data_IF_460503127233
#
_entry.id   IF_460503127233
#
_cell.length_a   1.000
_cell.length_b   1.000
_cell.length_c   1.000
_cell.angle_alpha   90.00
_cell.angle_beta   90.00
_cell.angle_gamma   90.00
#
_symmetry.space_group_name_H-M   'P 1'
#
loop_
_entity.id
_entity.type
_entity.pdbx_description
1 polymer ?
#
# COMPACT_ATOMS: atom_id res chain seq x y z
N UNK A 1 13.99 32.87 -12.14
CA UNK A 1 13.26 31.58 -12.72
C UNK A 1 12.15 32.06 -13.26
N UNK A 2 12.18 31.79 -14.65
CA UNK A 2 10.92 31.84 -15.42
C UNK A 2 9.20 30.98 -15.00
N UNK A 3 7.99 31.77 -14.83
CA UNK A 3 6.76 31.48 -14.64
C UNK A 3 6.33 30.11 -15.52
N UNK A 4 7.10 29.94 -16.57
CA UNK A 4 6.90 28.82 -17.29
C UNK A 4 7.87 27.30 -16.65
N UNK A 5 9.25 27.88 -15.59
CA UNK A 5 9.18 26.83 -15.17
C UNK A 5 9.03 26.66 -13.85
N UNK A 6 9.01 27.42 -13.27
CA UNK A 6 8.16 27.24 -12.34
C UNK A 6 6.55 26.43 -12.16
N UNK A 7 5.70 26.48 -13.57
CA UNK A 7 4.19 25.73 -13.67
C UNK A 7 4.68 24.41 -13.98
N UNK A 8 6.00 23.97 -15.05
CA UNK A 8 6.66 22.97 -15.94
C UNK A 8 6.86 21.98 -14.27
N UNK A 9 7.55 22.48 -13.53
CA UNK A 9 8.03 21.53 -11.98
C UNK A 9 7.09 21.62 -11.16
N UNK A 10 6.18 22.52 -11.34
CA UNK A 10 4.88 22.17 -10.59
C UNK A 10 4.18 20.92 -11.18
N UNK A 11 3.70 21.02 -12.44
CA UNK A 11 3.50 20.00 -13.22
C UNK A 11 4.11 18.90 -12.91
N UNK A 12 5.65 18.63 -13.15
CA UNK A 12 6.37 16.99 -13.41
C UNK A 12 6.04 16.75 -11.84
N UNK A 13 5.90 17.64 -10.66
CA UNK A 13 5.71 16.99 -9.39
C UNK A 13 4.36 16.86 -9.08
N UNK A 14 3.81 17.08 -9.78
CA UNK A 14 1.88 17.11 -9.40
C UNK A 14 1.49 16.35 -10.69
N UNK A 15 1.97 15.24 -11.35
CA UNK A 15 1.38 13.88 -11.97
C UNK A 15 0.98 13.17 -10.68
N UNK A 16 0.21 12.88 -9.79
CA UNK A 16 0.16 12.19 -8.95
C UNK A 16 0.13 10.97 -9.49
N UNK A 17 0.57 9.81 -9.16
CA UNK A 17 0.81 8.20 -9.49
C UNK A 17 -0.64 8.05 -10.63
N UNK A 18 -0.67 8.10 -11.63
CA UNK A 18 -1.86 7.63 -12.77
C UNK A 18 -2.57 8.93 -12.97
N UNK A 19 -2.43 10.34 -13.03
CA UNK A 19 -3.06 11.50 -13.60
C UNK A 19 -3.52 11.21 -14.75
N UNK A 20 -4.78 10.86 -14.73
CA UNK A 20 -5.11 11.12 -16.46
C UNK A 20 -4.89 9.75 -17.18
N UNK A 21 -4.86 8.50 -16.42
CA UNK A 21 -4.91 7.03 -17.00
C UNK A 21 -6.02 6.54 -17.49
N UNK A 22 -6.50 6.68 -18.30
CA UNK A 22 -7.59 5.93 -19.27
C UNK A 22 -8.04 4.66 -18.89
N UNK A 23 -7.00 3.77 -18.86
CA UNK A 23 -7.10 2.23 -18.54
C UNK A 23 -6.90 2.19 -17.07
N UNK A 24 -6.62 3.19 -15.97
CA UNK A 24 -6.48 2.75 -14.19
C UNK A 24 -7.92 1.76 -13.76
N UNK A 25 -8.75 1.39 -14.21
CA UNK A 25 -9.75 1.04 -13.87
C UNK A 25 -9.56 -0.61 -14.33
N UNK A 26 -8.95 -1.03 -15.81
CA UNK A 26 -8.40 -1.83 -16.14
C UNK A 26 -7.45 -2.14 -15.22
N UNK A 27 -6.36 -1.74 -15.53
CA UNK A 27 -5.00 -1.95 -14.50
C UNK A 27 -5.30 -2.40 -13.02
N UNK A 28 -6.66 -2.07 -12.47
CA UNK A 28 -6.97 -1.88 -11.38
C UNK A 28 -7.22 -3.25 -11.13
N UNK A 29 -8.71 -4.24 -11.80
CA UNK A 29 -8.68 -5.24 -11.79
C UNK A 29 -7.97 -6.05 -12.80
N UNK A 30 -7.07 -5.98 -13.09
CA UNK A 30 -5.85 -6.85 -13.86
C UNK A 30 -5.34 -7.06 -12.52
N UNK A 31 -4.75 -5.83 -11.50
CA UNK A 31 -3.93 -6.24 -10.30
C UNK A 31 -4.49 -7.31 -9.43
N UNK A 32 -5.85 -6.69 -9.48
CA UNK A 32 -6.42 -7.64 -8.41
C UNK A 32 -6.85 -9.49 -8.57
N UNK A 33 -6.86 -9.45 -9.89
CA UNK A 33 -7.33 -11.07 -10.70
C UNK A 33 -5.62 -11.46 -11.01
N UNK A 34 -4.24 -10.53 -10.72
CA UNK A 34 -3.35 -11.42 -10.32
C UNK A 34 -2.79 -11.86 -9.43
N UNK A 35 -3.01 -11.00 -8.06
CA UNK A 35 -2.58 -11.26 -6.76
C UNK A 35 -4.12 -12.19 -5.97
N UNK A 36 -5.35 -12.26 -6.90
CA UNK A 36 -5.93 -13.77 -6.70
C UNK A 36 -5.38 -14.57 -7.31
N UNK A 37 -5.04 -14.81 -8.48
CA UNK A 37 -4.83 -16.44 -9.05
C UNK A 37 -3.26 -16.31 -8.21
N UNK A 38 -1.88 -15.52 -7.57
CA UNK A 38 -1.10 -15.70 -6.81
C UNK A 38 -1.64 -16.30 -5.81
N UNK A 39 -2.80 -15.91 -4.49
CA UNK A 39 -3.31 -17.01 -3.57
C UNK A 39 -3.66 -18.24 -4.11
N UNK A 40 -4.74 -18.24 -5.44
CA UNK A 40 -4.96 -19.23 -5.37
C UNK A 40 -3.84 -20.60 -5.91
N UNK A 41 -2.96 -20.07 -6.25
CA UNK A 41 -2.04 -21.24 -7.15
C UNK A 41 -1.15 -21.33 -5.13
N UNK A 42 -1.00 -20.84 -4.60
CA UNK A 42 0.25 -20.86 -3.44
C UNK A 42 -0.77 -22.12 -2.44
N UNK A 43 -1.96 -21.76 -2.60
CA UNK A 43 -2.95 -22.91 -1.87
C UNK A 43 -2.87 -23.89 -2.47
N UNK A 44 -2.53 -24.43 -2.79
CA UNK A 44 -2.27 -25.71 -3.59
C UNK A 44 -1.02 -26.38 -2.54
N UNK A 45 -0.22 -25.94 -2.13
CA UNK A 45 0.32 -26.30 -1.37
C UNK A 45 1.56 -27.00 -1.70
N UNK A 46 2.15 -26.87 -2.72
CA UNK A 46 3.22 -27.38 -3.50
C UNK A 46 4.28 -26.24 -3.69
N UNK A 47 6.08 -26.40 -3.50
CA UNK A 47 6.70 -25.34 -3.03
C UNK A 47 7.06 -24.49 -4.72
N UNK A 48 6.78 -25.66 -5.72
CA UNK A 48 6.55 -25.28 -7.41
C UNK A 48 6.09 -24.36 -7.37
N UNK A 49 4.40 -24.20 -6.79
CA UNK A 49 3.36 -23.18 -7.40
C UNK A 49 3.50 -22.45 -6.40
N UNK A 50 3.75 -22.44 -5.31
CA UNK A 50 4.63 -21.05 -3.83
C UNK A 50 5.20 -20.40 -4.96
N UNK A 51 6.38 -20.60 -5.26
CA UNK A 51 7.44 -19.93 -6.41
C UNK A 51 6.72 -19.49 -7.60
N UNK A 52 5.53 -20.15 -8.22
CA UNK A 52 5.60 -20.17 -9.62
C UNK A 52 4.07 -18.20 -9.40
N UNK A 53 3.46 -18.79 -8.24
CA UNK A 53 2.72 -17.40 -7.82
C UNK A 53 3.46 -16.05 -7.92
N UNK A 54 4.46 -16.09 -7.35
CA UNK A 54 5.58 -14.89 -8.23
C UNK A 54 5.51 -14.53 -9.31
N UNK A 55 5.61 -15.17 -9.96
CA UNK A 55 6.10 -15.04 -11.86
C UNK A 55 4.97 -13.65 -11.70
N UNK A 56 3.70 -14.50 -11.87
CA UNK A 56 2.82 -12.88 -12.92
C UNK A 56 2.71 -11.62 -11.73
N UNK A 57 2.47 -11.51 -10.47
CA UNK A 57 2.58 -10.54 -9.59
C UNK A 57 4.12 -9.55 -9.85
N UNK A 58 5.08 -10.34 -9.89
CA UNK A 58 5.90 -9.43 -10.60
C UNK A 58 6.29 -9.12 -11.42
N UNK A 59 5.68 -9.70 -12.65
CA UNK A 59 5.82 -9.18 -13.96
C UNK A 59 4.30 -8.10 -14.25
N UNK A 60 3.89 -8.33 -13.62
CA UNK A 60 2.85 -6.77 -13.18
C UNK A 60 3.47 -5.61 -12.98
N UNK A 61 3.91 -5.95 -11.60
CA UNK A 61 4.75 -4.88 -11.20
C UNK A 61 5.75 -4.16 -12.13
N UNK A 62 6.40 -5.07 -12.94
CA UNK A 62 7.74 -4.52 -13.88
C UNK A 62 7.59 -3.85 -15.21
N UNK A 63 5.91 -4.30 -15.38
CA UNK A 63 5.29 -3.65 -16.56
C UNK A 63 5.00 -2.17 -16.24
N UNK A 64 4.05 -2.39 -14.65
CA UNK A 64 3.50 -0.86 -14.68
C UNK A 64 4.80 -0.07 -14.03
N UNK A 65 5.84 -0.45 -13.38
CA UNK A 65 6.93 0.00 -13.35
C UNK A 65 8.00 0.68 -14.03
N UNK A 66 7.98 0.34 -15.78
CA UNK A 66 8.23 0.37 -16.68
C UNK A 66 7.42 1.79 -17.26
N UNK A 67 5.90 1.98 -17.21
CA UNK A 67 5.41 3.19 -17.81
C UNK A 67 5.42 4.14 -16.54
N UNK A 68 5.73 4.07 -15.06
CA UNK A 68 6.18 5.20 -14.24
C UNK A 68 7.42 6.23 -14.90
N UNK A 69 7.06 7.47 -14.43
CA UNK A 69 8.17 8.35 -14.10
C UNK A 69 9.45 8.38 -13.30
N UNK A 70 10.75 8.31 -13.81
CA UNK A 70 11.69 7.89 -12.64
C UNK A 70 11.45 8.17 -11.31
N UNK A 71 11.17 9.26 -10.41
CA UNK A 71 10.50 9.36 -9.34
C UNK A 71 9.41 8.43 -8.72
N UNK A 72 8.44 8.04 -9.29
CA UNK A 72 7.36 6.89 -8.95
C UNK A 72 8.16 5.80 -8.62
N UNK A 73 9.01 5.28 -10.11
CA UNK A 73 9.73 3.90 -10.11
C UNK A 73 10.76 3.85 -8.76
N UNK A 74 11.20 4.50 -8.64
CA UNK A 74 12.36 4.85 -7.56
C UNK A 74 11.32 4.48 -6.49
N UNK A 75 10.10 5.32 -6.23
CA UNK A 75 9.31 5.37 -5.20
C UNK A 75 8.66 3.69 -4.80
N UNK A 76 7.98 3.16 -5.89
CA UNK A 76 7.25 1.79 -6.37
C UNK A 76 8.41 0.81 -5.91
N UNK A 77 9.75 1.13 -6.45
CA UNK A 77 10.64 -0.15 -5.66
C UNK A 77 11.12 -0.09 -4.33
N UNK A 78 11.48 1.36 -4.09
CA UNK A 78 11.40 1.61 -2.11
C UNK A 78 9.48 0.52 -1.30
N UNK A 79 8.84 1.27 -2.08
CA UNK A 79 7.95 0.58 -1.93
C UNK A 79 7.99 -0.74 -1.41
N UNK A 80 7.92 -1.54 -2.47
CA UNK A 80 8.58 -3.31 -2.32
C UNK A 80 9.55 -3.66 -1.07
N UNK A 81 10.21 -3.32 -1.16
CA UNK A 81 11.46 -3.25 -0.24
C UNK A 81 10.87 -3.13 1.25
N UNK A 82 10.09 -1.99 1.31
CA UNK A 82 9.58 -1.68 2.52
C UNK A 82 8.15 -2.44 3.23
N UNK A 83 7.53 -2.63 2.06
CA UNK A 83 6.60 -4.06 2.55
C UNK A 83 7.35 -5.36 2.77
N UNK A 84 8.35 -6.04 2.10
CA UNK A 84 8.90 -7.26 2.56
C UNK A 84 9.43 -6.76 4.07
N UNK A 85 9.95 -5.40 4.34
CA UNK A 85 10.37 -5.14 6.28
C UNK A 85 9.58 -5.24 6.84
N UNK A 86 8.14 -4.96 6.60
CA UNK A 86 7.25 -4.79 7.19
C UNK A 86 6.48 -5.73 7.51
N UNK A 87 6.42 -6.66 6.35
CA UNK A 87 6.17 -8.43 6.69
C UNK A 87 6.78 -9.20 7.53
N UNK A 88 8.42 -9.00 7.33
CA UNK A 88 8.92 -9.57 7.99
C UNK A 88 9.07 -9.17 9.80
N UNK A 89 8.77 -7.67 9.94
CA UNK A 89 8.57 -7.18 11.39
C UNK A 89 6.89 -7.64 11.92
N UNK A 90 6.27 -7.94 11.15
CA UNK A 90 4.60 -7.97 11.75
C UNK A 90 4.30 -9.63 11.90
N UNK A 91 5.23 -10.45 10.55
CA UNK A 91 4.74 -12.19 10.50
C UNK A 91 5.98 -12.21 11.79
N UNK A 92 7.43 -12.46 11.21
CA UNK A 92 8.43 -13.43 11.60
C UNK A 92 8.96 -12.66 12.51
N UNK A 93 9.11 -11.30 13.41
CA UNK A 93 9.66 -10.34 14.43
C UNK A 93 8.42 -10.79 15.35
N UNK A 94 7.78 -9.97 14.88
CA UNK A 94 6.20 -10.02 16.01
C UNK A 94 5.56 -11.22 16.26
N UNK A 95 5.20 -11.94 15.19
CA UNK A 95 4.47 -13.07 15.20
C UNK A 95 2.81 -12.80 15.35
N UNK A 96 2.73 -11.88 14.58
CA UNK A 96 0.89 -11.41 14.19
C UNK A 96 0.11 -12.22 13.54
N UNK A 97 0.72 -13.11 12.66
CA UNK A 97 0.05 -14.31 11.78
C UNK A 97 1.39 -15.05 11.46
N UNK A 98 1.13 -16.37 11.26
CA UNK A 98 2.08 -17.02 10.46
C UNK A 98 1.46 -17.38 8.84
N UNK A 99 2.67 -17.23 8.39
CA UNK A 99 2.72 -17.99 6.61
C UNK A 99 2.74 -19.39 6.91
N UNK A 100 1.73 -19.95 5.63
CA UNK A 100 2.07 -21.89 5.49
C UNK A 100 3.09 -21.96 5.69
N UNK A 101 4.20 -21.56 4.54
CA UNK A 101 5.44 -22.23 4.66
C UNK A 101 6.46 -21.40 5.99
N UNK A 102 5.80 -20.78 6.29
CA UNK A 102 6.65 -19.98 7.68
C UNK A 102 7.90 -19.40 6.89
N UNK A 103 7.36 -18.63 5.75
CA UNK A 103 8.05 -17.54 4.92
C UNK A 103 7.33 -16.95 4.37
N UNK A 104 8.12 -15.86 4.18
CA UNK A 104 7.13 -14.58 3.58
C UNK A 104 6.92 -14.91 1.82
N UNK A 105 5.71 -15.00 1.14
CA UNK A 105 5.66 -15.32 -0.10
C UNK A 105 6.19 -14.35 -0.82
N UNK A 106 7.38 -14.69 -1.99
CA UNK A 106 8.00 -13.64 -2.69
C UNK A 106 6.88 -12.91 -3.37
N UNK A 107 5.84 -13.02 -3.65
CA UNK A 107 5.08 -12.24 -4.07
C UNK A 107 3.82 -11.54 -3.22
N UNK A 108 4.35 -11.29 -1.81
CA UNK A 108 3.59 -10.46 -1.23
C UNK A 108 4.11 -9.09 -1.04
N UNK A 109 5.30 -8.93 -1.18
CA UNK A 109 5.84 -7.41 -1.01
C UNK A 109 5.69 -7.12 -2.48
N UNK A 110 5.53 -7.27 -3.55
CA UNK A 110 5.31 -6.72 -4.91
C UNK A 110 3.46 -6.59 -5.32
N UNK A 111 3.11 -7.91 -4.09
CA UNK A 111 1.24 -7.30 -4.34
C UNK A 111 0.66 -6.27 -3.37
N UNK A 112 1.76 -5.69 -2.09
CA UNK A 112 1.39 -4.67 -1.37
C UNK A 112 1.71 -3.02 -2.22
N UNK A 113 2.82 -3.42 -3.25
CA UNK A 113 3.02 -2.57 -3.77
C UNK A 113 1.56 -2.14 -4.80
N UNK A 114 1.68 -3.08 -5.41
CA UNK A 114 -0.07 -3.07 -6.71
C UNK A 114 -0.82 -2.77 -6.06
N UNK A 115 -1.23 -3.42 -4.63
CA UNK A 115 -2.57 -2.58 -4.10
C UNK A 115 -2.55 -1.77 -3.65
N UNK A 116 -1.27 -0.56 -3.09
CA UNK A 116 -1.71 0.92 -3.79
C UNK A 116 -1.75 1.28 -4.47
N UNK A 117 -1.67 1.14 -5.63
CA UNK A 117 -1.72 1.46 -7.12
C UNK A 117 -3.36 1.20 -7.31
N UNK A 118 -3.61 0.13 -6.87
CA UNK A 118 -4.92 0.26 -7.01
C UNK A 118 -6.03 1.43 -6.28
N UNK A 119 -5.77 1.30 -4.82
CA UNK A 119 -6.12 2.12 -4.06
C UNK A 119 -6.08 3.46 -4.34
N UNK A 120 -5.10 3.90 -5.31
CA UNK A 120 -4.88 5.52 -5.75
C UNK A 120 -5.71 5.48 -6.99
N UNK A 121 -5.67 4.32 -7.58
CA UNK A 121 -7.02 4.45 -8.75
C UNK A 121 -8.23 4.43 -8.76
N UNK A 122 -8.87 3.34 -7.68
CA UNK A 122 -10.05 3.74 -7.09
C UNK A 122 -10.72 4.70 -6.24
N UNK A 123 -9.60 4.88 -5.42
CA UNK A 123 -9.89 6.24 -4.49
C UNK A 123 -9.84 7.35 -4.98
N UNK A 124 -9.36 7.84 -5.95
CA UNK A 124 -9.72 9.42 -7.26
C UNK A 124 -11.24 9.06 -7.45
N UNK A 125 -11.87 7.93 -8.01
CA UNK A 125 -12.78 7.46 -8.60
C UNK A 125 -14.21 7.53 -7.58
N UNK A 126 -13.64 7.11 -6.45
CA UNK A 126 -14.49 6.75 -5.16
C UNK A 126 -15.38 8.27 -5.16
N UNK A 127 -16.69 8.03 -5.37
CA UNK A 127 -17.66 9.40 -4.94
C UNK A 127 -17.39 9.80 -3.31
N UNK A 128 -17.81 11.57 -3.30
CA UNK A 128 -17.31 11.91 -2.04
C UNK A 128 -17.99 11.82 -0.93
N UNK A 129 -19.10 11.42 -1.40
CA UNK A 129 -20.50 11.46 -0.99
C UNK A 129 -20.18 9.44 -0.07
N UNK A 130 -19.97 8.82 -0.61
CA UNK A 130 -19.39 7.59 -0.14
C UNK A 130 -18.60 7.43 0.46
N UNK A 131 -17.59 8.11 1.10
CA UNK A 131 -16.23 8.26 1.33
C UNK A 131 -17.30 8.25 3.48
N UNK A 132 -17.86 9.11 4.26
CA UNK A 132 -18.17 8.68 5.16
C UNK A 132 -19.13 8.03 5.36
N UNK A 133 -20.18 6.97 4.53
CA UNK A 133 -20.88 6.23 4.92
C UNK A 133 -19.65 5.04 5.06
N UNK A 134 -18.44 4.67 3.72
CA UNK A 134 -17.77 3.62 4.18
C UNK A 134 -16.73 3.76 5.61
N UNK A 135 -16.51 4.79 6.24
CA UNK A 135 -15.96 5.17 7.84
C UNK A 135 -17.14 4.72 8.47
N UNK A 136 -18.08 5.22 8.30
CA UNK A 136 -19.16 4.78 9.34
C UNK A 136 -19.47 3.11 9.60
N UNK A 137 -19.37 2.19 8.47
CA UNK A 137 -19.31 1.26 8.29
C UNK A 137 -18.37 0.53 9.24
N UNK A 138 -16.89 0.48 8.45
CA UNK A 138 -15.75 0.67 9.48
C UNK A 138 -15.68 1.23 10.63
N UNK A 139 -16.00 1.86 11.66
CA UNK A 139 -16.20 2.05 12.84
C UNK A 139 -17.75 1.59 13.23
N UNK A 140 -18.91 1.20 13.04
CA UNK A 140 -19.76 -0.23 13.59
C UNK A 140 -19.30 -1.25 13.31
N UNK A 141 -18.69 -2.07 12.32
CA UNK A 141 -17.86 -3.06 12.63
C UNK A 141 -16.78 -2.98 13.29
N UNK A 142 -15.86 -2.30 13.52
CA UNK A 142 -14.71 -2.05 14.48
C UNK A 142 -14.81 -1.89 15.87
N UNK A 143 -16.35 -1.23 16.34
CA UNK A 143 -16.87 -1.15 17.54
C UNK A 143 -17.52 -2.84 17.88
N UNK A 144 -18.07 -2.65 17.14
CA UNK A 144 -18.50 -4.24 17.48
C UNK A 144 -18.04 -5.38 18.25
N UNK A 145 -16.57 -5.79 16.90
CA UNK A 145 -15.51 -6.73 17.01
C UNK A 145 -14.97 -6.37 18.23
N UNK A 146 -14.11 -5.21 18.51
CA UNK A 146 -14.08 -4.85 19.90
C UNK A 146 -14.84 -4.89 21.10
N UNK A 147 -16.01 -4.50 21.26
CA UNK A 147 -17.13 -4.66 22.38
C UNK A 147 -17.49 -5.89 22.58
N UNK A 148 -17.42 -6.43 21.56
CA UNK A 148 -18.03 -8.20 21.54
C UNK A 148 -16.64 -9.27 22.00
N UNK A 149 -15.67 -8.50 22.08
CA UNK A 149 -14.03 -9.01 22.23
C UNK A 149 -13.81 -10.29 21.25
N UNK A 150 -14.33 -10.35 20.51
CA UNK A 150 -13.87 -11.29 19.13
C UNK A 150 -12.70 -10.58 18.28
N UNK A 151 -12.35 -9.39 18.47
CA UNK A 151 -11.38 -8.60 17.88
C UNK A 151 -11.14 -6.96 18.91
N UNK A 152 -9.87 -7.27 19.92
CA UNK A 152 -9.90 -6.17 20.36
C UNK A 152 -8.84 -5.18 19.69
N UNK A 153 -8.03 -5.99 18.91
CA UNK A 153 -7.05 -4.96 18.04
C UNK A 153 -7.73 -4.45 17.21
N UNK A 154 -9.01 -4.60 16.54
CA UNK A 154 -9.62 -3.86 15.48
C UNK A 154 -9.63 -2.54 16.38
N UNK A 155 -10.07 -2.39 17.61
CA UNK A 155 -10.01 -1.03 18.33
C UNK A 155 -9.13 0.13 18.33
N UNK A 156 -7.81 -1.03 18.66
CA UNK A 156 -6.69 0.04 18.78
C UNK A 156 -6.70 0.66 16.34
N UNK A 157 -6.69 -0.45 15.52
CA UNK A 157 -6.55 -0.26 14.61
C UNK A 157 -7.64 1.25 14.22
N UNK A 158 -8.68 1.25 14.61
CA UNK A 158 -9.64 2.28 14.62
C UNK A 158 -9.40 3.40 15.02
N UNK A 159 -8.74 3.46 15.86
CA UNK A 159 -8.13 4.88 16.67
C UNK A 159 -7.27 5.52 15.37
N UNK A 160 -6.46 4.48 14.94
CA UNK A 160 -5.59 4.80 13.86
C UNK A 160 -5.96 5.26 12.49
N UNK A 161 -6.76 4.67 11.74
CA UNK A 161 -8.15 4.93 10.74
C UNK A 161 -8.70 6.12 11.33
N UNK A 162 -9.44 6.69 12.54
CA UNK A 162 -9.95 7.83 12.85
C UNK A 162 -9.15 9.11 12.64
N UNK A 163 -7.74 8.83 13.07
CA UNK A 163 -6.41 9.56 13.01
C UNK A 163 -6.25 9.82 11.84
N UNK A 164 -6.57 8.64 11.06
CA UNK A 164 -6.26 8.92 9.24
C UNK A 164 -7.08 9.93 8.31
N UNK A 165 -8.27 9.49 8.92
CA UNK A 165 -9.92 9.93 8.27
C UNK A 165 -9.39 11.77 8.73
N UNK A 166 -9.15 12.15 9.90
CA UNK A 166 -9.39 13.69 10.36
C UNK A 166 -7.54 14.15 9.69
N UNK A 167 -6.56 13.41 9.81
CA UNK A 167 -4.91 14.44 9.40
C UNK A 167 -4.42 13.92 8.72
N UNK A 168 -5.05 13.20 7.95
CA UNK A 168 -4.20 11.93 6.93
C UNK A 168 -4.12 12.91 5.36
N UNK A 169 -3.32 13.24 4.67
CA UNK A 169 -3.32 13.75 3.32
C UNK A 169 -4.34 13.35 2.37
N UNK A 170 -4.60 12.31 2.64
CA UNK A 170 -5.64 11.74 1.59
C UNK A 170 -6.47 10.63 1.92
N UNK A 171 -7.34 11.34 2.89
CA UNK A 171 -7.86 10.33 4.33
C UNK A 171 -9.34 9.55 2.91
N UNK A 172 -9.42 10.03 1.87
CA UNK A 172 -10.23 9.04 1.04
C UNK A 172 -9.73 7.16 0.25
N UNK A 173 -8.25 7.54 -0.12
CA UNK A 173 -7.25 6.24 -0.40
C UNK A 173 -7.31 5.73 0.80
N UNK A 174 -7.04 6.65 2.32
CA UNK A 174 -7.02 5.74 3.46
C UNK A 174 -7.75 4.70 3.93
N UNK A 175 -9.15 5.56 4.19
CA UNK A 175 -10.81 4.81 4.08
C UNK A 175 -10.71 3.76 3.39
N UNK A 176 -11.08 4.15 1.69
CA UNK A 176 -11.39 2.85 0.86
C UNK A 176 -9.78 1.68 1.17
N UNK A 177 -9.04 2.23 1.06
CA UNK A 177 -7.95 0.81 0.83
C UNK A 177 -8.10 0.17 1.88
N UNK A 178 -9.01 0.22 3.07
CA UNK A 178 -9.05 -1.06 4.56
C UNK A 178 -9.87 -1.68 3.86
N UNK A 179 -11.00 -1.92 2.90
CA UNK A 179 -11.84 -2.84 2.47
C UNK A 179 -11.44 -3.41 1.75
N UNK A 180 -10.42 -2.77 0.86
CA UNK A 180 -9.85 -3.32 -0.27
C UNK A 180 -8.85 -4.32 0.09
N UNK A 181 -7.92 -3.81 1.41
CA UNK A 181 -7.07 -4.96 2.14
C UNK A 181 -7.81 -5.98 2.65
N UNK A 182 -8.87 -5.76 3.28
CA UNK A 182 -9.54 -6.75 3.61
C UNK A 182 -10.24 -7.71 2.81
N UNK A 183 -10.70 -7.68 1.63
CA UNK A 183 -10.90 -8.70 0.72
C UNK A 183 -9.54 -9.62 0.38
N UNK A 184 -8.45 -9.66 0.18
CA UNK A 184 -6.94 -10.05 0.40
C UNK A 184 -6.79 -10.91 1.50
N UNK A 185 -7.01 -10.25 2.55
CA UNK A 185 -6.75 -10.77 3.98
C UNK A 185 -7.96 -11.86 4.01
N UNK A 186 -9.11 -11.59 3.68
CA UNK A 186 -10.11 -13.08 3.91
C UNK A 186 -9.78 -13.74 2.97
N UNK A 187 -9.52 -13.36 1.75
CA UNK A 187 -9.11 -14.34 0.87
C UNK A 187 -7.76 -15.39 1.00
N UNK A 188 -6.96 -14.90 1.60
CA UNK A 188 -5.51 -15.53 2.04
C UNK A 188 -5.78 -16.05 3.27
N UNK A 189 -6.75 -15.74 4.21
CA UNK A 189 -6.69 -16.53 4.89
C UNK A 189 -8.03 -17.51 4.50
N UNK A 190 -9.11 -17.61 4.22
CA UNK A 190 -10.11 -18.18 3.67
C UNK A 190 -8.86 -19.83 2.72
N UNK A 191 -7.76 -19.36 2.31
CA UNK A 191 -7.30 -20.43 1.03
C UNK A 191 -5.95 -21.01 2.62
N UNK A 192 -5.55 -20.36 3.23
CA UNK A 192 -4.79 -20.82 4.42
C UNK A 192 -3.40 -20.80 3.97
N UNK A 193 -3.14 -19.58 3.55
CA UNK A 193 -2.24 -19.02 3.01
C UNK A 193 -1.17 -18.37 4.35
N UNK A 194 -1.83 -17.53 4.87
CA UNK A 194 -1.46 -17.22 6.71
C UNK A 194 -2.36 -17.00 7.32
N UNK A 195 -2.28 -17.31 8.18
CA UNK A 195 -3.16 -17.74 9.78
C UNK A 195 -2.66 -16.41 10.84
N UNK A 196 -3.53 -15.61 11.57
CA UNK A 196 -3.89 -14.50 12.31
C UNK A 196 -4.03 -14.89 13.66
N UNK A 197 -2.89 -15.02 14.38
CA UNK A 197 -2.98 -15.79 15.72
C UNK A 197 -4.49 -14.98 16.62
N UNK A 198 -4.44 -15.54 17.88
CA UNK A 198 -5.84 -15.51 18.28
C UNK A 198 -5.86 -14.11 19.13
N UNK A 199 -4.21 -13.68 19.76
CA UNK A 199 -4.25 -12.89 20.34
C UNK A 199 -2.87 -12.46 20.08
N UNK A 200 -2.83 -11.05 19.99
CA UNK A 200 -1.22 -9.86 19.54
C UNK A 200 0.04 -10.56 20.77
N UNK A 201 0.88 -10.81 20.24
CA UNK A 201 2.11 -11.09 21.10
C UNK A 201 2.66 -9.80 21.64
N UNK A 202 2.45 -9.98 22.92
CA UNK A 202 3.21 -8.88 24.11
C UNK A 202 1.94 -7.23 23.93
N UNK A 203 1.00 -7.76 23.55
CA UNK A 203 -0.21 -6.77 23.81
C UNK A 203 -1.29 -7.52 24.13
N UNK A 204 -1.75 -8.44 24.35
CA UNK A 204 -2.96 -9.50 25.05
C UNK A 204 -4.31 -8.72 24.29
N UNK A 205 -3.79 -8.14 23.06
CA UNK A 205 -5.49 -7.64 22.26
C UNK A 205 -5.96 -9.31 21.62
N UNK A 206 -7.26 -9.24 21.87
CA UNK A 206 -7.39 -10.52 20.99
C UNK A 206 -7.20 -9.78 19.40
N UNK A 207 -7.92 -11.18 18.57
CA UNK A 207 -7.21 -10.65 16.80
C UNK A 207 -8.32 -11.75 16.46
N UNK A 208 -9.01 -11.40 15.62
CA UNK A 208 -10.16 -12.31 14.65
C UNK A 208 -9.14 -12.92 13.43
N UNK A 209 -9.34 -13.68 12.21
CA UNK A 209 -8.31 -14.63 11.49
C UNK A 209 -9.64 -14.29 10.36
N UNK A 210 -9.55 -13.26 9.78
CA UNK A 210 -8.57 -12.10 10.06
C UNK A 210 -8.86 -10.58 10.82
N UNK A 211 -8.17 -9.70 11.41
CA UNK A 211 -8.68 -8.54 12.17
C UNK A 211 -9.78 -7.71 11.08
N UNK A 212 -10.95 -7.18 11.49
CA UNK A 212 -11.21 -6.82 10.23
C UNK A 212 -10.72 -5.22 9.78
N UNK A 213 -10.10 -4.45 10.72
CA UNK A 213 -8.95 -3.51 10.12
C UNK A 213 -7.70 -3.81 9.99
N UNK A 214 -7.70 -4.92 9.59
CA UNK A 214 -6.31 -5.36 9.50
C UNK A 214 -5.45 -4.39 8.20
N UNK A 215 -6.84 -4.15 7.67
CA UNK A 215 -6.52 -3.26 6.04
C UNK A 215 -5.82 -1.63 6.21
N UNK A 216 -5.69 -1.26 7.87
CA UNK A 216 -5.43 0.15 8.48
C UNK A 216 -3.84 0.74 8.15
N UNK A 217 -3.62 -1.23 8.28
CA UNK A 217 -2.08 -1.02 7.96
C UNK A 217 -0.95 -0.90 6.72
N UNK A 218 -2.03 -1.45 5.89
CA UNK A 218 -1.77 -0.86 4.13
C UNK A 218 -2.31 0.80 4.29
N UNK A 219 -3.19 1.03 4.56
CA UNK A 219 -3.16 2.84 4.63
C UNK A 219 -2.19 3.20 5.52
N UNK A 220 -1.76 3.02 6.44
CA UNK A 220 -0.36 3.64 7.11
C UNK A 220 1.11 3.14 5.89
N UNK A 221 0.70 2.06 5.41
CA UNK A 221 1.71 1.69 4.32
C UNK A 221 1.57 3.26 2.88
N UNK A 222 0.64 3.09 2.63
CA UNK A 222 -0.14 4.54 1.63
C UNK A 222 0.57 5.86 2.04
N UNK A 223 0.04 5.94 3.33
CA UNK A 223 0.82 7.36 3.95
C UNK A 223 2.64 7.51 4.30
N UNK A 224 3.13 6.61 4.28
CA UNK A 224 4.42 6.30 3.97
C UNK A 224 4.81 6.56 2.49
N UNK A 225 4.25 5.35 1.57
CA UNK A 225 4.48 5.96 0.18
C UNK A 225 4.23 7.37 -0.75
N UNK A 226 3.04 8.01 0.01
CA UNK A 226 2.79 9.42 -0.48
C UNK A 226 3.71 10.32 0.07
N UNK A 227 4.58 10.11 1.20
CA UNK A 227 5.56 10.99 1.78
C UNK A 227 6.37 10.82 0.83
N UNK A 228 6.87 9.45 0.88
CA UNK A 228 8.59 8.95 0.09
C UNK A 228 8.53 9.49 -0.94
N UNK A 229 7.21 9.81 -2.23
CA UNK A 229 7.21 10.28 -3.22
C UNK A 229 6.97 11.41 -3.45
N UNK A 230 6.78 12.40 -2.58
CA UNK A 230 6.47 13.82 -2.13
C UNK A 230 8.48 14.22 -1.94
N UNK A 231 8.64 13.47 -1.41
CA UNK A 231 9.79 13.40 -0.90
C UNK A 231 11.00 13.32 -2.19
N UNK A 232 10.85 12.44 -3.27
CA UNK A 232 12.06 12.20 -4.30
C UNK A 232 11.81 13.14 -5.72
N UNK A 233 10.51 13.23 -5.34
CA UNK A 233 10.38 14.19 -6.26
C UNK A 233 10.72 15.67 -6.03
N UNK A 234 10.88 15.89 -4.53
CA UNK A 234 11.76 16.97 -4.23
C UNK A 234 13.47 17.03 -4.79
N UNK A 235 13.30 15.91 -4.43
CA UNK A 235 14.92 15.60 -4.85
C UNK A 235 15.59 16.21 -5.97
N UNK A 236 14.74 15.49 -7.10
CA UNK A 236 15.01 15.11 -8.26
C UNK A 236 14.87 16.46 -9.12
N UNK A 237 13.87 17.31 -8.78
CA UNK A 237 13.74 18.79 -9.27
C UNK A 237 14.16 19.90 -8.61
N UNK A 238 14.58 19.52 -7.58
CA UNK A 238 15.85 20.74 -7.29
C UNK A 238 17.30 21.20 -8.60
N UNK A 239 17.25 22.13 -8.35
CA UNK A 239 18.42 22.71 -9.88
C UNK A 239 19.51 22.15 -8.51
N UNK A 240 20.48 21.56 -9.69
CA UNK A 240 21.95 20.48 -9.45
C UNK A 240 22.76 22.50 -9.16
N UNK A 241 22.15 23.32 -7.87
CA UNK A 241 23.27 24.69 -7.95
C UNK A 241 24.97 24.61 -7.34
N UNK A 242 25.51 23.43 -7.61
CA UNK A 242 26.64 23.29 -6.81
C UNK A 242 27.66 22.81 -7.92
N UNK A 243 27.33 22.92 -9.72
CA UNK A 243 27.98 23.08 -11.27
C UNK A 243 28.71 24.32 -11.77
N UNK A 244 27.98 25.33 -11.18
CA UNK A 244 28.20 26.65 -12.01
C UNK A 244 28.38 27.60 -11.10
N UNK A 245 29.16 27.62 -10.34
CA UNK A 245 29.65 28.55 -9.41
C UNK A 245 31.35 28.66 -9.41
N UNK A 246 31.60 27.94 -10.11
CA UNK A 246 32.85 27.35 -10.20
C UNK A 246 33.68 28.16 -11.27
N UNK A 247 32.85 29.01 -12.10
CA UNK A 247 33.49 29.35 -13.67
C UNK A 247 33.73 30.85 -13.70
N UNK A 248 33.38 32.00 -12.69
CA UNK A 248 33.99 33.19 -13.08
C UNK A 248 34.73 33.54 -12.38
N UNK A 249 35.79 33.22 -12.34
CA UNK A 249 36.72 34.43 -11.39
C UNK A 249 36.99 35.83 -12.76
N UNK A 250 37.35 36.81 -12.10
CA UNK A 250 37.35 38.29 -12.61
C UNK A 250 38.46 38.49 -13.70
N UNK A 251 38.53 38.40 -15.08
CA UNK A 251 39.10 39.36 -15.23
C UNK A 251 39.38 40.97 -15.22
N UNK A 252 40.59 41.38 -15.04
CA UNK A 252 41.03 42.66 -14.71
C UNK A 252 41.01 44.05 -15.59
#
# INVERSE_FOLDING_TARGET
MSRTDTLRQQILFSAPLGAHDPNAGAKAVLIIGVIALGLVLDSRGSPLLHLAASVPVWLTLLWLLHQQTPAWRLTLVVATAFALAAEALFSLGWGLYDYRFHDIPAYVPPAHTLLFMVGVYCGRKLPARLVPLLLLMLVAGALWMTISGASRFDGLMLLILLALARYGSQPRIYILMVPIALMVELGGTELGEWRWQREAPGLGLSLHNPPLLAGVCYSLFDVYMMRTARWFHRWRGAPSSLSDAGAAAPQA
#
